data_IF_883567363482
#
_entry.id   IF_883567363482
#
_cell.length_a   1.000
_cell.length_b   1.000
_cell.length_c   1.000
_cell.angle_alpha   90.00
_cell.angle_beta   90.00
_cell.angle_gamma   90.00
#
_symmetry.space_group_name_H-M   'P 1'
#
loop_
_entity.id
_entity.type
_entity.pdbx_description
1 polymer ?
#
# COMPACT_ATOMS: atom_id res chain seq x y z
N UNK A 1 -7.95 -0.08 -22.21
CA UNK A 1 -7.35 0.95 -21.64
C UNK A 1 -6.82 1.72 -21.21
N UNK A 2 -5.54 2.32 -20.77
CA UNK A 2 -4.99 3.13 -19.58
C UNK A 2 -5.42 4.42 -19.89
N UNK A 3 -6.26 5.30 -18.35
CA UNK A 3 -6.71 6.37 -18.54
C UNK A 3 -5.86 6.92 -18.07
N UNK A 4 -5.65 8.32 -18.09
CA UNK A 4 -4.62 9.39 -17.89
C UNK A 4 -4.91 9.48 -16.26
N UNK A 5 -3.77 9.43 -15.01
CA UNK A 5 -4.32 9.18 -13.88
C UNK A 5 -4.37 8.07 -13.36
N UNK A 6 -4.64 7.01 -14.00
CA UNK A 6 -5.21 5.75 -13.16
C UNK A 6 -3.57 4.81 -12.99
N UNK A 7 -4.46 4.30 -12.22
CA UNK A 7 -3.14 3.36 -11.79
C UNK A 7 -3.18 1.48 -12.63
N UNK A 8 -2.63 1.08 -12.87
CA UNK A 8 -2.44 -0.41 -13.49
C UNK A 8 -2.08 -1.32 -12.45
N UNK A 9 -3.33 -2.39 -12.47
CA UNK A 9 -3.32 -3.26 -11.17
C UNK A 9 -3.37 -4.73 -12.15
N UNK A 10 -2.53 -5.49 -12.03
CA UNK A 10 -2.21 -7.11 -12.88
C UNK A 10 -2.10 -8.02 -11.69
N UNK A 11 -3.20 -8.86 -12.21
CA UNK A 11 -3.23 -10.25 -11.13
C UNK A 11 -2.52 -11.52 -11.98
N UNK A 12 -1.36 -11.99 -11.40
CA UNK A 12 -0.91 -12.86 -12.22
C UNK A 12 -1.52 -14.29 -11.63
N UNK A 13 -2.68 -14.30 -11.21
CA UNK A 13 -3.21 -15.30 -11.02
C UNK A 13 -2.38 -16.24 -8.97
N UNK A 14 -2.11 -15.32 -8.64
CA UNK A 14 -1.26 -16.01 -7.25
C UNK A 14 0.06 -16.56 -7.76
N UNK A 15 0.88 -15.84 -8.73
CA UNK A 15 1.80 -15.93 -9.29
C UNK A 15 2.98 -16.27 -8.33
N UNK A 16 4.00 -17.20 -9.24
CA UNK A 16 5.32 -17.69 -8.77
C UNK A 16 5.99 -17.81 -9.63
N UNK A 17 7.24 -16.92 -9.04
CA UNK A 17 8.60 -16.65 -9.88
C UNK A 17 8.45 -17.39 -11.65
N UNK A 18 7.88 -17.39 -12.22
CA UNK A 18 7.78 -17.32 -14.04
C UNK A 18 8.37 -16.66 -14.71
N UNK A 19 8.83 -14.97 -14.05
CA UNK A 19 9.85 -14.45 -14.67
C UNK A 19 8.74 -12.63 -14.48
N UNK A 20 9.69 -11.67 -14.51
CA UNK A 20 9.42 -10.18 -14.39
C UNK A 20 8.46 -10.09 -15.72
N UNK A 21 7.47 -10.08 -15.29
CA UNK A 21 6.10 -9.52 -16.04
C UNK A 21 6.07 -8.38 -16.73
N UNK A 22 7.13 -7.43 -16.05
CA UNK A 22 6.76 -6.08 -16.28
C UNK A 22 7.98 -5.53 -16.33
N UNK A 23 8.37 -4.44 -17.38
CA UNK A 23 9.77 -4.06 -17.18
C UNK A 23 9.78 -2.40 -17.84
N UNK A 24 11.11 -1.79 -18.11
CA UNK A 24 11.41 -0.92 -18.62
C UNK A 24 10.84 -0.12 -19.93
N UNK A 25 10.85 -0.63 -20.78
CA UNK A 25 9.95 -0.54 -22.18
C UNK A 25 8.37 -0.21 -21.42
N UNK A 26 7.63 -1.16 -20.87
CA UNK A 26 6.31 -1.08 -20.70
C UNK A 26 6.02 0.00 -19.78
N UNK A 27 6.70 -0.13 -18.50
CA UNK A 27 6.96 1.02 -17.47
C UNK A 27 7.16 2.74 -18.63
N UNK A 28 7.98 3.04 -18.97
CA UNK A 28 8.04 4.17 -20.00
C UNK A 28 7.07 4.42 -20.78
N UNK A 29 6.54 3.31 -21.52
CA UNK A 29 5.24 3.23 -22.12
C UNK A 29 4.02 3.71 -21.42
N UNK A 30 3.87 3.28 -20.21
CA UNK A 30 2.51 3.36 -19.79
C UNK A 30 2.95 4.69 -18.55
N UNK A 31 3.61 5.21 -18.28
CA UNK A 31 4.22 6.65 -18.14
C UNK A 31 3.31 8.14 -18.78
N UNK A 32 4.06 7.20 -20.43
CA UNK A 32 3.87 8.73 -21.56
C UNK A 32 2.39 8.62 -21.41
N UNK A 33 1.61 7.65 -21.51
CA UNK A 33 0.17 7.46 -21.59
C UNK A 33 -0.54 8.05 -20.55
N UNK A 34 -0.05 8.41 -19.35
CA UNK A 34 -0.30 8.75 -17.83
C UNK A 34 -0.94 8.46 -16.94
N UNK A 35 -0.47 6.83 -16.78
CA UNK A 35 -0.22 5.77 -15.83
C UNK A 35 0.68 5.98 -14.74
N UNK A 36 0.18 5.97 -14.30
CA UNK A 36 0.62 6.37 -12.31
C UNK A 36 1.26 5.22 -11.65
N UNK A 37 0.82 4.34 -11.88
CA UNK A 37 1.99 3.18 -11.36
C UNK A 37 1.23 1.88 -11.56
N UNK A 38 1.95 1.00 -11.18
CA UNK A 38 1.84 -0.64 -11.69
C UNK A 38 1.55 -1.47 -9.90
N UNK A 39 0.48 -1.70 -9.83
CA UNK A 39 0.20 -2.64 -8.43
C UNK A 39 0.24 -4.44 -9.70
N UNK A 40 1.16 -5.09 -8.52
CA UNK A 40 0.65 -6.77 -9.30
C UNK A 40 1.23 -7.76 -8.26
N UNK A 41 1.03 -8.71 -8.10
CA UNK A 41 1.12 -9.49 -7.42
C UNK A 41 2.35 -11.03 -8.19
N UNK A 42 2.71 -10.27 -9.37
CA UNK A 42 3.90 -11.15 -10.07
C UNK A 42 5.33 -10.03 -9.65
N UNK A 43 6.16 -10.78 -10.43
CA UNK A 43 7.47 -10.25 -10.54
C UNK A 43 7.36 -9.25 -11.46
N UNK A 44 8.23 -8.30 -11.43
CA UNK A 44 9.04 -7.27 -12.40
C UNK A 44 10.38 -6.99 -12.46
N UNK A 45 10.86 -6.29 -13.34
CA UNK A 45 12.46 -6.45 -13.93
C UNK A 45 12.71 -4.79 -14.53
N UNK A 46 14.12 -4.44 -14.35
CA UNK A 46 14.37 -2.78 -14.54
C UNK A 46 13.67 -2.01 -13.64
N UNK A 47 14.14 -2.54 -12.00
CA UNK A 47 13.73 -1.73 -11.05
C UNK A 47 14.45 -0.53 -11.37
N UNK A 48 15.58 -0.36 -11.29
CA UNK A 48 16.28 0.95 -11.69
C UNK A 48 15.98 1.94 -12.58
N UNK A 49 15.89 1.53 -13.97
CA UNK A 49 14.64 2.28 -14.41
C UNK A 49 13.78 2.76 -14.20
N UNK A 50 12.90 1.99 -13.59
CA UNK A 50 11.43 2.87 -12.95
C UNK A 50 11.49 3.27 -12.29
N UNK A 51 12.47 3.32 -11.12
CA UNK A 51 12.59 4.63 -9.97
C UNK A 51 13.32 5.52 -10.68
N UNK A 52 14.35 5.63 -11.69
CA UNK A 52 14.95 6.98 -12.10
C UNK A 52 13.77 7.49 -13.27
N UNK A 53 12.80 6.63 -13.97
CA UNK A 53 11.44 7.39 -14.88
C UNK A 53 11.04 7.93 -14.06
N UNK A 54 10.62 7.52 -12.24
CA UNK A 54 9.52 8.23 -11.19
C UNK A 54 8.27 7.10 -11.83
N UNK A 55 8.58 5.73 -11.85
CA UNK A 55 7.40 5.32 -12.19
C UNK A 55 7.10 4.21 -10.84
N UNK A 56 5.97 4.42 -10.12
CA UNK A 56 6.18 3.71 -8.94
C UNK A 56 4.96 1.86 -9.27
N UNK A 57 6.41 1.25 -8.32
CA UNK A 57 5.71 -0.19 -8.77
C UNK A 57 6.09 -0.46 -7.06
N UNK A 58 4.41 -1.35 -7.02
CA UNK A 58 4.20 -2.41 -5.76
C UNK A 58 4.26 -3.73 -6.55
N UNK A 59 5.08 -4.65 -5.83
CA UNK A 59 5.22 -5.66 -6.77
C UNK A 59 5.51 -7.18 -5.29
N UNK A 60 5.40 -8.10 -5.68
CA UNK A 60 5.58 -9.31 -4.72
C UNK A 60 7.12 -9.51 -4.94
N UNK A 61 7.77 -9.36 -6.03
CA UNK A 61 9.34 -9.33 -6.30
C UNK A 61 9.76 -9.08 -7.42
N UNK A 62 11.27 -9.64 -7.97
CA UNK A 62 11.65 -8.75 -8.80
C UNK A 62 12.44 -10.40 -9.89
N UNK A 63 12.01 -10.16 -10.85
CA UNK A 63 13.03 -11.28 -11.84
C UNK A 63 13.19 -11.28 -13.06
N UNK A 64 14.77 -11.07 -13.40
CA UNK A 64 15.17 -10.64 -14.51
C UNK A 64 14.56 -11.97 -15.66
N UNK A 65 14.26 -13.05 -15.31
CA UNK A 65 13.96 -14.31 -16.28
C UNK A 65 12.82 -13.44 -16.78
N UNK A 66 12.58 -14.25 -18.01
CA UNK A 66 11.79 -13.33 -19.36
C UNK A 66 10.39 -14.16 -18.72
N UNK A 67 9.38 -13.50 -18.70
CA UNK A 67 7.83 -14.34 -19.45
C UNK A 67 6.99 -14.53 -20.17
N UNK A 68 6.79 -15.93 -20.28
CA UNK A 68 6.30 -16.73 -21.42
C UNK A 68 5.24 -15.50 -21.93
N UNK A 69 5.13 -15.61 -23.72
CA UNK A 69 3.77 -14.71 -24.36
C UNK A 69 2.91 -15.44 -24.89
N UNK A 70 2.48 -16.93 -23.99
CA UNK A 70 1.61 -17.97 -25.13
C UNK A 70 0.40 -17.75 -24.23
N UNK A 71 -0.05 -17.11 -23.18
CA UNK A 71 -1.08 -17.10 -22.71
C UNK A 71 -2.02 -15.88 -23.04
N UNK A 72 -2.90 -15.57 -23.76
CA UNK A 72 -3.86 -14.31 -23.50
C UNK A 72 -4.07 -14.18 -22.45
N UNK A 73 -4.13 -13.05 -21.77
CA UNK A 73 -4.64 -12.48 -20.60
C UNK A 73 -6.33 -11.81 -21.04
N UNK A 74 -7.20 -11.08 -20.24
CA UNK A 74 -8.15 -10.33 -19.64
C UNK A 74 -7.70 -9.16 -19.36
N UNK A 75 -8.28 -7.86 -19.87
CA UNK A 75 -8.50 -6.61 -19.29
C UNK A 75 -9.41 -6.11 -19.40
N UNK A 76 -9.77 -5.18 -18.04
CA UNK A 76 -10.53 -4.24 -17.64
C UNK A 76 -11.84 -5.30 -16.95
N UNK A 77 -11.35 -6.23 -15.91
CA UNK A 77 -12.15 -6.94 -15.30
C UNK A 77 -11.72 -6.70 -14.07
N UNK A 78 -12.67 -7.26 -12.64
CA UNK A 78 -11.86 -7.36 -11.74
C UNK A 78 -11.42 -8.59 -11.42
N UNK A 79 -9.87 -7.87 -10.38
CA UNK A 79 -8.81 -9.09 -10.54
C UNK A 79 -8.79 -9.52 -8.74
N UNK A 80 -7.90 -10.40 -8.23
CA UNK A 80 -7.72 -10.37 -6.87
C UNK A 80 -5.98 -9.97 -6.90
N UNK A 81 -5.85 -9.07 -6.10
CA UNK A 81 -4.11 -9.15 -5.76
C UNK A 81 -3.57 -8.85 -4.81
N UNK A 82 -2.78 -9.71 -3.29
CA UNK A 82 -2.40 -9.47 -2.40
C UNK A 82 -4.09 -10.27 -1.45
N UNK A 83 -4.56 -11.08 -2.27
CA UNK A 83 -6.07 -11.23 -1.55
C UNK A 83 -7.55 -10.28 -1.32
N UNK A 84 -6.86 -9.52 -1.91
CA UNK A 84 -7.85 -7.94 -2.02
C UNK A 84 -8.69 -7.79 -3.34
N UNK A 85 -9.96 -7.73 -3.45
CA UNK A 85 -10.79 -7.74 -4.75
C UNK A 85 -10.50 -6.65 -5.31
N UNK A 86 -10.11 -6.18 -6.55
CA UNK A 86 -10.14 -4.59 -7.10
C UNK A 86 -10.55 -4.75 -8.21
N UNK A 87 -11.61 -3.66 -8.38
CA UNK A 87 -12.62 -3.28 -9.94
C UNK A 87 -12.47 -2.53 -10.32
N UNK A 88 -12.07 -2.51 -12.05
CA UNK A 88 -12.01 -1.52 -12.62
C UNK A 88 -12.84 0.26 -12.16
N UNK A 89 -11.93 1.50 -12.06
CA UNK A 89 -12.58 2.30 -11.40
C UNK A 89 -13.03 2.34 -9.69
N UNK A 90 -11.82 1.45 -8.96
CA UNK A 90 -11.60 1.69 -7.74
C UNK A 90 -10.75 2.56 -7.46
N UNK A 91 -10.41 3.68 -6.50
CA UNK A 91 -9.65 4.07 -5.74
C UNK A 91 -8.61 3.18 -5.32
N UNK A 92 -7.35 3.69 -5.38
CA UNK A 92 -6.17 2.80 -5.12
C UNK A 92 -5.57 4.41 -4.14
N UNK A 93 -4.61 3.91 -2.97
CA UNK A 93 -3.91 4.60 -2.65
C UNK A 93 -2.68 3.67 -1.96
N UNK A 94 -1.35 4.43 -2.18
CA UNK A 94 -0.51 3.52 -2.75
C UNK A 94 0.72 4.46 -1.74
N UNK A 95 1.52 3.76 -0.67
CA UNK A 95 2.83 4.30 -0.20
C UNK A 95 3.56 3.42 -0.41
N UNK A 96 5.08 3.94 0.86
CA UNK A 96 5.71 3.22 1.04
C UNK A 96 5.70 2.01 1.95
N UNK A 97 4.53 1.81 2.29
CA UNK A 97 3.95 0.97 3.23
C UNK A 97 2.86 0.34 3.04
N UNK A 98 1.97 0.38 2.26
CA UNK A 98 1.26 -0.87 1.68
C UNK A 98 0.64 0.33 0.81
N UNK A 99 -0.86 -0.58 0.14
CA UNK A 99 -1.74 -0.43 -0.72
C UNK A 99 -2.71 -0.52 -0.26
N UNK A 100 -3.68 0.46 -0.55
CA UNK A 100 -5.40 0.17 0.23
C UNK A 100 -6.15 0.56 -1.24
N UNK A 101 -7.08 -0.63 -1.18
CA UNK A 101 -8.28 -0.32 -2.28
C UNK A 101 -9.63 0.19 -1.76
N UNK A 102 -10.19 0.81 -2.44
CA UNK A 102 -11.63 1.74 -2.09
C UNK A 102 -12.44 1.33 -2.82
N UNK A 103 -13.67 0.75 -2.36
CA UNK A 103 -14.57 0.42 -3.86
C UNK A 103 -14.94 2.12 -4.31
N UNK A 104 -15.54 1.89 -5.62
CA UNK A 104 -16.10 2.87 -6.17
C UNK A 104 -17.07 3.97 -5.55
N UNK A 105 -18.38 3.19 -5.27
CA UNK A 105 -19.32 3.17 -4.35
C UNK A 105 -18.82 3.55 -2.95
N UNK A 106 -18.16 3.31 -2.42
CA UNK A 106 -17.71 3.70 -1.22
C UNK A 106 -16.49 5.11 -0.60
N UNK A 107 -16.53 5.82 -1.82
CA UNK A 107 -14.96 6.29 -2.16
C UNK A 107 -15.61 7.98 -0.99
N UNK A 108 -17.07 8.64 -0.70
CA UNK A 108 -17.59 9.66 0.07
C UNK A 108 -17.58 9.64 1.40
N UNK A 109 -17.83 7.64 1.79
CA UNK A 109 -18.05 7.51 3.39
C UNK A 109 -16.61 6.87 3.38
N UNK A 110 -15.57 6.33 2.83
CA UNK A 110 -14.31 6.93 3.36
C UNK A 110 -14.01 7.70 3.89
N UNK A 111 -13.87 8.36 3.14
CA UNK A 111 -13.10 10.11 3.06
C UNK A 111 -13.57 10.53 3.83
N UNK A 112 -14.91 11.11 4.71
CA UNK A 112 -15.75 11.49 5.68
C UNK A 112 -15.13 11.10 7.05
N UNK A 113 -14.96 9.49 6.97
CA UNK A 113 -14.67 8.56 8.09
C UNK A 113 -12.93 9.12 8.19
N UNK A 114 -12.06 8.95 6.92
CA UNK A 114 -11.14 9.10 7.02
C UNK A 114 -10.88 10.59 7.79
N UNK A 115 -11.44 11.58 7.08
CA UNK A 115 -10.93 13.13 7.31
C UNK A 115 -11.17 13.66 9.07
N UNK A 116 -12.56 12.60 9.35
CA UNK A 116 -12.41 12.74 11.15
C UNK A 116 -11.56 12.16 11.94
N UNK A 117 -10.89 11.10 11.81
CA UNK A 117 -10.06 10.26 11.72
C UNK A 117 -8.30 11.40 11.96
N UNK A 118 -8.47 11.46 10.98
CA UNK A 118 -7.17 12.57 10.95
C UNK A 118 -7.25 13.78 11.89
N UNK A 119 -8.25 14.90 11.97
CA UNK A 119 -8.40 16.09 12.48
C UNK A 119 -8.73 15.32 14.13
N UNK A 120 -9.06 14.37 14.59
CA UNK A 120 -8.63 13.54 15.58
C UNK A 120 -7.42 13.09 16.18
N UNK A 121 -6.89 12.94 15.25
CA UNK A 121 -5.16 12.32 15.58
C UNK A 121 -4.54 13.36 15.20
N UNK A 122 -4.55 14.41 14.83
CA UNK A 122 -3.60 15.85 15.01
C UNK A 122 -4.07 16.53 16.20
N UNK A 123 -5.25 16.56 16.34
CA UNK A 123 -5.16 17.29 17.79
C UNK A 123 -5.10 16.62 19.02
N UNK A 124 -4.29 14.61 18.92
CA UNK A 124 -3.86 14.23 19.99
C UNK A 124 -2.05 14.34 20.02
N UNK A 125 -1.84 14.78 18.49
CA UNK A 125 -0.48 15.26 17.98
C UNK A 125 -0.26 16.76 18.78
N UNK A 126 -1.16 17.61 18.52
CA UNK A 126 -0.44 18.83 19.13
C UNK A 126 -0.68 18.54 20.99
N UNK A 127 -1.50 18.06 21.15
CA UNK A 127 -1.56 17.56 22.93
C UNK A 127 -0.49 16.86 23.40
N UNK A 128 0.58 16.49 22.70
CA UNK A 128 1.98 15.50 23.48
C UNK A 128 3.51 16.98 22.94
N UNK A 129 3.29 17.43 21.92
CA UNK A 129 4.22 18.85 21.61
C UNK A 129 4.03 19.08 22.54
N UNK A 130 5.41 19.46 23.19
CA UNK A 130 5.86 20.53 24.32
C UNK A 130 5.38 19.80 26.03
N UNK A 131 4.48 18.76 25.82
CA UNK A 131 4.57 18.38 27.68
C UNK A 131 5.71 17.14 27.25
N UNK A 132 6.05 16.63 28.66
CA UNK A 132 7.08 15.91 28.86
C UNK A 132 5.78 14.68 28.84
N UNK A 133 7.22 13.60 28.41
CA UNK A 133 6.38 11.86 28.02
C UNK A 133 5.88 11.43 29.25
N UNK A 134 4.95 10.86 29.13
CA UNK A 134 3.92 10.17 30.13
C UNK A 134 4.95 8.92 30.97
N UNK A 135 5.58 9.17 32.70
CA UNK A 135 6.21 8.33 32.93
C UNK A 135 5.49 6.97 33.33
N UNK A 136 4.66 6.86 33.21
CA UNK A 136 3.35 5.60 33.78
C UNK A 136 3.08 5.26 32.49
N UNK A 137 2.37 3.44 32.51
CA UNK A 137 2.06 3.10 31.72
C UNK A 137 0.19 3.79 31.30
N UNK A 138 0.16 3.93 30.47
CA UNK A 138 -1.11 4.30 29.75
C UNK A 138 -2.45 3.80 30.56
N UNK A 139 -3.35 4.71 31.39
CA UNK A 139 -4.20 3.81 32.19
C UNK A 139 -5.51 3.32 31.37
N UNK A 140 -5.50 3.35 30.00
CA UNK A 140 -6.84 2.91 28.99
C UNK A 140 -6.34 1.62 28.79
N UNK A 141 -5.14 1.04 28.87
CA UNK A 141 -4.32 -0.77 28.79
C UNK A 141 -4.14 -1.24 30.18
N UNK A 142 -4.60 -0.70 31.16
CA UNK A 142 -4.36 -1.12 32.70
C UNK A 142 -4.63 -2.28 32.69
N UNK A 143 -5.75 -3.09 32.28
CA UNK A 143 -6.12 -4.26 32.19
C UNK A 143 -5.54 -5.23 31.27
N UNK A 144 -5.06 -4.70 30.28
CA UNK A 144 -3.98 -5.48 29.63
C UNK A 144 -2.72 -5.79 30.02
N UNK A 145 -2.39 -4.71 30.57
CA UNK A 145 -0.95 -4.72 31.01
C UNK A 145 -0.99 -5.99 32.01
N UNK A 146 -1.92 -5.88 33.02
CA UNK A 146 -2.46 -6.64 34.45
C UNK A 146 -2.44 -8.46 33.77
N UNK A 147 -3.13 -8.16 32.93
CA UNK A 147 -3.36 -9.57 32.00
C UNK A 147 -1.80 -10.77 31.66
N UNK A 148 -0.54 -9.38 30.97
CA UNK A 148 0.19 -10.19 30.75
C UNK A 148 1.32 -9.87 31.68
N UNK A 149 1.03 -9.41 32.56
CA UNK A 149 2.12 -9.82 34.10
C UNK A 149 3.11 -8.73 34.01
N UNK A 150 2.79 -7.50 32.96
CA UNK A 150 3.40 -6.54 33.08
C UNK A 150 3.65 -5.23 34.19
N UNK A 151 4.38 -5.09 35.09
CA UNK A 151 4.81 -4.20 36.01
C UNK A 151 5.66 -2.94 35.90
N UNK A 152 4.83 -1.85 36.09
CA UNK A 152 6.29 -0.72 36.26
C UNK A 152 7.62 -0.92 37.65
N UNK A 153 8.47 -0.58 36.88
CA UNK A 153 9.30 -0.65 37.84
C UNK A 153 9.60 1.08 38.47
N UNK A 154 10.17 0.90 39.94
CA UNK A 154 10.16 1.85 40.29
C UNK A 154 11.94 2.93 39.67
N UNK A 155 11.37 4.41 38.55
CA UNK A 155 12.68 4.06 38.25
C UNK A 155 12.29 4.23 36.44
N UNK A 156 12.53 3.26 35.87
CA UNK A 156 12.00 3.10 34.70
C UNK A 156 11.65 4.40 34.25
N UNK A 157 12.46 4.85 33.11
CA UNK A 157 11.61 5.79 32.51
C UNK A 157 11.25 5.07 30.88
N UNK A 158 9.87 5.03 30.83
CA UNK A 158 9.38 4.07 29.73
C UNK A 158 9.98 5.26 28.03
N UNK A 159 10.99 4.44 27.30
CA UNK A 159 11.10 5.15 26.34
C UNK A 159 10.22 4.35 25.52
N UNK A 160 9.09 5.24 24.57
CA UNK A 160 8.48 4.55 23.82
C UNK A 160 9.41 4.83 22.19
#
# INVERSE_FOLDING_TARGET
MLKPGGIMVISCDGFKESGGMFGGIMSTTALKRGCRGLITDGSVRDTMLMKEIGFPVWSRGICVKMSTKVTPGKINIPVVVGGVLVTPGDLIFADNDSVVVVPSGQVEAVYNKTKAREDAEDAKKEGIEGKPLPTKFNPKYAEAYKRLGLREEPGCETVY
#
